data_IF_943417226677
#
_entry.id   IF_943417226677
#
_cell.length_a   1.000
_cell.length_b   1.000
_cell.length_c   1.000
_cell.angle_alpha   90.00
_cell.angle_beta   90.00
_cell.angle_gamma   90.00
#
_symmetry.space_group_name_H-M   'P 1'
#
loop_
_entity.id
_entity.type
_entity.pdbx_description
1 polymer ?
#
# COMPACT_ATOMS: atom_id res chain seq x y z
N UNK A 1 15.39 20.96 -11.05
CA UNK A 1 14.29 21.22 -11.47
C UNK A 1 13.32 21.61 -11.11
N UNK A 2 12.07 22.84 -11.76
CA UNK A 2 11.36 22.27 -10.93
C UNK A 2 10.13 21.66 -11.27
N UNK A 3 9.95 20.37 -10.90
CA UNK A 3 8.99 19.13 -11.18
C UNK A 3 7.75 19.90 -10.86
N UNK A 4 7.20 20.61 -12.00
CA UNK A 4 5.71 21.02 -11.78
C UNK A 4 4.74 20.34 -11.54
N UNK A 5 3.84 19.74 -10.81
CA UNK A 5 2.27 19.35 -10.76
C UNK A 5 1.58 19.46 -11.31
N UNK A 6 0.61 18.83 -12.18
CA UNK A 6 -0.61 19.42 -13.40
C UNK A 6 -1.71 18.62 -13.16
N UNK A 7 -2.85 19.16 -13.83
CA UNK A 7 -4.17 18.62 -14.19
C UNK A 7 -4.21 18.81 -15.69
N UNK A 8 -4.46 17.72 -16.46
CA UNK A 8 -4.43 18.05 -17.60
C UNK A 8 -6.46 17.58 -18.34
N UNK A 9 -6.98 18.14 -18.52
CA UNK A 9 -8.25 18.49 -18.73
C UNK A 9 -8.65 17.68 -20.23
N UNK A 10 -9.14 16.55 -20.65
CA UNK A 10 -9.79 16.52 -22.00
C UNK A 10 -8.38 14.97 -22.50
N UNK A 11 -7.69 14.97 -22.07
CA UNK A 11 -6.19 14.33 -22.28
C UNK A 11 -5.41 13.65 -21.23
N UNK A 12 -4.20 13.28 -21.89
CA UNK A 12 -3.20 12.67 -21.76
C UNK A 12 -1.99 13.01 -21.74
N UNK A 13 -0.98 13.14 -21.22
CA UNK A 13 0.64 13.78 -21.70
C UNK A 13 1.60 12.25 -21.65
N UNK A 14 1.50 11.01 -22.43
CA UNK A 14 2.39 10.19 -22.46
C UNK A 14 3.39 9.69 -22.17
N UNK A 15 4.47 11.54 -22.20
CA UNK A 15 5.86 11.62 -21.89
C UNK A 15 6.15 11.89 -20.62
N UNK A 16 4.90 11.33 -19.23
CA UNK A 16 5.22 11.65 -18.12
C UNK A 16 4.81 10.63 -17.68
N UNK A 17 4.64 9.08 -18.59
CA UNK A 17 3.94 7.95 -18.06
C UNK A 17 5.43 6.78 -18.17
N UNK A 18 5.95 6.25 -17.61
CA UNK A 18 6.88 5.09 -17.89
C UNK A 18 6.29 4.00 -19.08
N UNK A 19 6.71 3.96 -20.29
CA UNK A 19 6.49 3.48 -21.52
C UNK A 19 5.25 3.90 -22.05
N UNK A 20 4.89 5.20 -21.74
CA UNK A 20 4.13 5.88 -22.96
C UNK A 20 2.65 5.22 -22.04
N UNK A 21 1.49 5.55 -23.34
CA UNK A 21 0.19 4.85 -23.02
C UNK A 21 -0.05 3.54 -22.61
N UNK A 22 0.85 2.57 -22.92
CA UNK A 22 1.23 1.06 -22.82
C UNK A 22 1.64 1.46 -21.20
N UNK A 23 2.14 1.96 -20.53
CA UNK A 23 2.11 1.85 -19.37
C UNK A 23 1.21 1.70 -18.82
N UNK A 24 -0.05 3.04 -18.83
CA UNK A 24 -1.30 2.58 -18.08
C UNK A 24 -2.14 1.19 -18.18
N UNK A 25 -2.33 1.01 -17.14
CA UNK A 25 -3.35 0.11 -16.19
C UNK A 25 -4.66 0.64 -16.44
N UNK A 26 -5.97 0.71 -17.08
CA UNK A 26 -6.82 1.01 -16.65
C UNK A 26 -7.65 -0.40 -16.18
N UNK A 27 -8.36 0.45 -15.26
CA UNK A 27 -8.94 -0.30 -13.43
C UNK A 27 -10.67 0.09 -13.81
N UNK A 28 -11.20 -1.01 -14.08
CA UNK A 28 -12.93 -0.34 -14.12
C UNK A 28 -12.93 0.09 -12.05
N UNK A 29 -13.88 1.27 -12.22
CA UNK A 29 -13.78 1.75 -10.88
C UNK A 29 -15.70 0.84 -10.15
N UNK A 30 -15.54 0.76 -9.30
CA UNK A 30 -16.66 0.24 -8.38
C UNK A 30 -17.89 0.95 -8.25
N UNK A 31 -17.98 2.27 -8.99
CA UNK A 31 -19.47 2.66 -9.18
C UNK A 31 -20.27 1.50 -10.21
N UNK A 32 -21.44 1.81 -8.80
CA UNK A 32 -22.60 0.72 -8.91
C UNK A 32 -22.42 -0.97 -8.26
N UNK A 33 -21.82 -0.81 -7.54
CA UNK A 33 -22.09 -2.59 -7.06
C UNK A 33 -22.75 -2.16 -5.82
N UNK A 34 -23.85 -3.00 -5.57
CA UNK A 34 -25.29 -2.95 -4.96
C UNK A 34 -24.77 -3.43 -3.43
N UNK A 35 -24.22 -3.89 -2.84
CA UNK A 35 -23.42 -4.41 -1.97
C UNK A 35 -22.60 -3.30 -0.79
N UNK A 36 -22.23 -2.10 -1.77
CA UNK A 36 -21.18 -1.17 -1.85
C UNK A 36 -21.85 -0.13 -1.43
N UNK A 37 -23.04 0.43 -1.18
CA UNK A 37 -24.30 1.45 -1.09
C UNK A 37 -23.69 3.25 -1.11
N UNK A 38 -22.68 3.00 -0.02
CA UNK A 38 -21.89 4.25 0.08
C UNK A 38 -20.50 4.41 -0.85
N UNK A 39 -19.86 3.81 -1.31
CA UNK A 39 -19.10 3.69 -2.91
C UNK A 39 -19.93 4.39 -4.04
N UNK A 40 -20.72 4.51 -3.98
CA UNK A 40 -21.91 5.09 -4.91
C UNK A 40 -21.42 6.43 -5.43
N UNK A 41 -20.92 7.21 -6.53
CA UNK A 41 -20.09 8.02 -6.45
C UNK A 41 -18.54 8.09 -6.26
N UNK A 42 -17.69 7.64 -5.46
CA UNK A 42 -16.45 7.94 -5.42
C UNK A 42 -15.60 6.89 -6.54
N UNK A 43 -14.20 7.53 -6.67
CA UNK A 43 -12.92 7.29 -7.37
C UNK A 43 -12.55 6.22 -6.83
N UNK A 44 -12.99 4.81 -6.90
CA UNK A 44 -13.00 3.56 -5.70
C UNK A 44 -12.66 2.54 -6.99
N UNK A 45 -11.17 1.78 -6.74
CA UNK A 45 -10.96 0.80 -7.54
C UNK A 45 -11.40 -0.57 -6.34
N UNK A 46 -11.10 -1.68 -6.92
CA UNK A 46 -11.23 -3.25 -6.42
C UNK A 46 -9.97 -3.18 -5.66
N UNK A 47 -9.75 -3.08 -4.21
CA UNK A 47 -8.42 -3.55 -3.58
C UNK A 47 -8.56 -5.24 -2.97
N UNK A 48 -7.14 -5.75 -3.41
CA UNK A 48 -7.54 -7.53 -3.05
C UNK A 48 -6.40 -7.94 -2.16
N UNK A 49 -5.76 -7.19 -1.73
CA UNK A 49 -4.81 -7.45 -0.43
C UNK A 49 -3.67 -6.11 0.09
N UNK A 50 -3.56 -6.15 0.81
CA UNK A 50 -2.14 -5.60 1.56
C UNK A 50 -1.35 -5.74 2.52
N UNK A 51 0.25 -5.71 1.93
CA UNK A 51 1.40 -6.23 2.43
C UNK A 51 2.43 -5.81 2.97
N UNK A 52 3.09 -6.01 4.27
CA UNK A 52 4.26 -5.38 4.50
C UNK A 52 5.42 -6.41 4.55
N UNK A 53 6.24 -5.93 3.62
CA UNK A 53 7.05 -7.14 3.05
C UNK A 53 6.32 -8.58 2.27
N UNK A 54 6.53 -9.55 3.04
CA UNK A 54 5.69 -10.71 1.78
C UNK A 54 4.35 -11.23 2.81
N UNK A 55 4.64 -9.99 4.07
CA UNK A 55 3.43 -11.03 5.50
C UNK A 55 2.25 -9.75 4.61
N UNK A 56 0.86 -10.54 4.69
CA UNK A 56 -0.45 -10.12 4.51
C UNK A 56 -0.94 -8.71 5.90
N UNK A 57 -1.56 -7.99 5.45
CA UNK A 57 -2.06 -7.41 6.94
C UNK A 57 -3.20 -7.50 7.01
N UNK A 58 -4.58 -8.49 6.47
CA UNK A 58 -5.51 -8.66 6.92
C UNK A 58 -5.41 -10.01 7.28
N UNK A 59 -6.39 -10.39 8.17
CA UNK A 59 -6.01 -11.86 9.03
C UNK A 59 -6.38 -13.09 7.88
N UNK A 60 -5.75 -13.74 8.43
CA UNK A 60 -5.94 -14.87 7.99
C UNK A 60 -7.46 -15.25 8.09
N UNK A 61 -8.14 -15.95 6.70
CA UNK A 61 -9.67 -16.32 6.96
C UNK A 61 -11.03 -15.28 6.57
N UNK A 62 -10.44 -14.03 6.37
CA UNK A 62 -11.24 -12.87 6.44
C UNK A 62 -11.34 -12.55 4.82
N UNK A 63 -11.90 -11.38 4.57
CA UNK A 63 -12.50 -11.03 3.26
C UNK A 63 -11.13 -9.91 2.84
N UNK A 64 -10.36 -10.93 2.09
CA UNK A 64 -9.20 -9.94 1.51
C UNK A 64 -9.16 -8.77 1.03
N UNK A 65 -10.78 -8.07 0.77
CA UNK A 65 -11.19 -7.44 -0.80
C UNK A 65 -11.16 -6.22 0.09
N UNK A 66 -10.74 -4.93 -0.55
CA UNK A 66 -11.14 -3.18 0.26
C UNK A 66 -11.65 -2.65 -0.71
N UNK A 67 -12.64 -1.42 -0.39
CA UNK A 67 -12.82 -0.51 -1.49
C UNK A 67 -11.14 0.26 -1.08
N UNK A 68 -10.45 0.76 -2.62
CA UNK A 68 -9.74 1.19 -2.50
C UNK A 68 -10.12 2.92 -3.34
N UNK A 69 -10.29 3.67 -2.25
CA UNK A 69 -10.53 5.40 -2.74
C UNK A 69 -9.42 5.50 -3.31
N UNK A 70 -8.87 6.22 -4.52
CA UNK A 70 -7.98 7.34 -5.07
C UNK A 70 -8.56 8.87 -4.74
N UNK A 71 -7.69 9.17 -4.13
CA UNK A 71 -8.22 10.51 -3.46
C UNK A 71 -7.08 11.70 -2.79
N UNK A 72 -6.85 12.58 -4.61
CA UNK A 72 -6.24 13.74 -4.20
C UNK A 72 -6.41 14.94 -3.13
N UNK A 73 -7.08 14.44 -2.53
CA UNK A 73 -7.55 15.22 -1.27
C UNK A 73 -6.80 15.05 0.08
N UNK A 74 -6.49 13.66 -0.25
CA UNK A 74 -5.86 13.09 1.39
C UNK A 74 -4.05 12.99 1.18
N UNK A 75 -3.51 13.31 1.85
CA UNK A 75 -2.10 13.29 1.71
C UNK A 75 -1.53 11.97 1.97
N UNK A 76 -1.93 11.70 3.37
CA UNK A 76 -1.94 10.37 4.25
C UNK A 76 -2.40 9.20 3.26
N UNK A 77 -2.09 7.72 3.51
CA UNK A 77 -2.66 6.72 3.37
C UNK A 77 -3.52 6.09 4.78
N UNK A 78 -5.11 5.92 4.33
CA UNK A 78 -5.63 5.70 5.60
C UNK A 78 -6.06 4.59 5.48
N UNK A 79 -5.73 3.39 6.76
CA UNK A 79 -5.97 1.96 5.76
C UNK A 79 -7.16 1.53 7.68
N UNK A 80 -7.95 0.77 7.24
CA UNK A 80 -9.09 -0.15 8.39
C UNK A 80 -7.51 -0.50 9.61
N UNK A 81 -8.99 -0.26 10.85
CA UNK A 81 -7.74 0.02 11.91
C UNK A 81 -7.41 -1.57 12.13
N UNK A 82 -8.16 -2.67 12.21
CA UNK A 82 -7.34 -4.20 11.72
C UNK A 82 -6.05 -4.30 11.22
N UNK A 83 -6.24 -3.58 9.67
CA UNK A 83 -4.94 -3.51 9.10
C UNK A 83 -3.59 -2.65 9.81
N UNK A 84 -3.90 -1.29 10.23
CA UNK A 84 -3.34 -0.39 10.91
C UNK A 84 -2.70 -1.27 12.43
N UNK A 85 -3.45 -2.01 12.89
CA UNK A 85 -3.17 -2.88 14.56
C UNK A 85 -1.86 -3.93 13.86
N UNK A 86 -2.83 -4.57 12.94
CA UNK A 86 -1.31 -5.72 11.98
C UNK A 86 -0.01 -4.87 11.45
N UNK A 87 -0.13 -3.84 11.06
CA UNK A 87 1.48 -2.83 10.84
C UNK A 87 2.16 -2.92 12.42
N UNK A 88 1.43 -2.15 12.84
CA UNK A 88 1.46 -1.78 14.63
C UNK A 88 2.59 -2.66 15.43
N UNK A 89 1.81 -3.78 15.12
CA UNK A 89 2.18 -5.11 15.22
C UNK A 89 3.85 -5.68 14.64
N UNK A 90 3.83 -5.13 13.55
CA UNK A 90 4.92 -5.64 12.86
C UNK A 90 6.11 -4.57 12.66
N UNK A 91 5.77 -3.45 13.03
CA UNK A 91 6.96 -2.41 13.13
C UNK A 91 7.22 -2.53 14.53
N UNK A 92 6.76 -2.80 15.79
CA UNK A 92 6.79 -3.04 17.04
C UNK A 92 8.14 -4.14 17.12
N UNK A 93 8.08 -4.87 15.68
CA UNK A 93 9.31 -5.57 16.26
C UNK A 93 10.60 -5.59 15.66
N UNK A 94 10.23 -3.97 14.77
CA UNK A 94 11.65 -3.60 14.77
C UNK A 94 11.80 -2.58 15.87
N UNK A 95 11.18 -1.72 16.56
CA UNK A 95 11.05 -0.62 17.39
C UNK A 95 10.15 -0.60 18.36
N UNK A 96 10.70 -0.96 19.61
CA UNK A 96 10.16 -0.93 21.13
C UNK A 96 9.36 0.47 21.45
N UNK A 97 10.08 1.30 20.97
CA UNK A 97 9.70 3.06 21.27
C UNK A 97 8.59 3.68 20.56
N UNK A 98 8.41 2.74 19.44
CA UNK A 98 7.05 3.55 18.65
C UNK A 98 5.93 3.89 19.45
N UNK A 99 5.78 4.80 18.85
CA UNK A 99 4.77 5.50 19.26
C UNK A 99 3.17 5.96 18.56
N UNK A 100 2.46 5.40 19.03
CA UNK A 100 1.31 5.47 18.23
C UNK A 100 0.34 5.42 19.01
N UNK A 101 0.67 5.89 20.34
CA UNK A 101 -0.82 6.85 21.51
C UNK A 101 -0.76 8.24 21.33
N UNK A 102 0.20 9.30 21.07
CA UNK A 102 0.43 10.32 21.44
C UNK A 102 -0.47 10.96 20.45
N UNK A 103 -0.67 10.17 19.10
CA UNK A 103 -1.65 10.45 18.41
C UNK A 103 -2.32 9.19 17.14
N UNK A 104 -3.40 9.57 17.69
CA UNK A 104 -4.40 8.14 17.72
C UNK A 104 -4.57 7.62 16.67
N UNK A 105 -3.81 8.62 15.38
CA UNK A 105 -4.20 8.38 13.66
C UNK A 105 -2.49 7.81 13.67
N UNK A 106 -1.62 8.40 14.15
CA UNK A 106 0.21 7.63 13.50
C UNK A 106 0.60 7.09 14.42
N UNK A 107 1.50 6.76 13.65
CA UNK A 107 2.87 6.04 14.37
C UNK A 107 4.11 6.95 14.21
N UNK A 108 5.24 7.32 15.18
CA UNK A 108 6.22 8.26 15.14
C UNK A 108 6.92 7.38 15.94
N UNK A 109 8.47 7.92 15.53
CA UNK A 109 10.17 7.78 16.43
C UNK A 109 10.57 9.15 16.50
N UNK A 110 11.68 8.99 17.47
CA UNK A 110 12.25 10.40 17.50
C UNK A 110 13.45 9.95 17.34
N UNK A 111 13.71 9.29 16.31
CA UNK A 111 14.51 8.85 14.90
C UNK A 111 15.10 9.39 14.15
N UNK A 112 15.50 9.75 13.36
CA UNK A 112 15.93 10.38 11.69
C UNK A 112 14.85 9.09 10.91
N UNK A 113 14.27 9.83 9.85
CA UNK A 113 13.54 9.04 8.75
C UNK A 113 14.51 7.96 8.57
N UNK A 114 16.15 8.36 7.84
CA UNK A 114 16.50 7.50 7.01
C UNK A 114 17.17 6.46 7.95
N UNK A 115 17.59 6.34 9.24
CA UNK A 115 17.97 5.16 10.03
C UNK A 115 16.55 4.52 10.55
N UNK A 116 15.64 4.85 10.63
CA UNK A 116 13.72 4.30 10.53
C UNK A 116 13.89 3.19 9.11
N UNK A 117 13.82 3.71 8.10
CA UNK A 117 13.96 3.38 6.78
C UNK A 117 14.53 1.76 6.32
N UNK A 118 15.86 2.05 7.02
CA UNK A 118 16.65 0.78 6.95
C UNK A 118 16.15 -0.47 7.84
N UNK A 119 15.43 -0.49 8.82
CA UNK A 119 14.89 -1.15 9.62
C UNK A 119 13.00 -2.22 9.53
N UNK A 120 12.77 -0.99 8.19
CA UNK A 120 11.38 -1.46 7.70
C UNK A 120 11.79 -2.07 6.48
N UNK A 121 9.94 -2.89 6.17
CA UNK A 121 10.33 -3.54 5.05
C UNK A 121 9.25 -2.64 3.65
N UNK A 122 9.12 -3.11 2.85
CA UNK A 122 7.90 -2.03 1.85
C UNK A 122 6.74 -2.65 2.21
N UNK A 123 5.82 -1.95 1.81
CA UNK A 123 4.34 -1.63 1.66
C UNK A 123 3.88 -2.01 0.54
N UNK A 124 3.17 -3.02 0.21
CA UNK A 124 2.21 -3.25 -1.22
C UNK A 124 0.79 -3.13 -0.69
N UNK A 125 0.65 -2.60 -1.94
CA UNK A 125 -1.09 -2.61 -2.05
C UNK A 125 -1.73 -3.38 -3.52
N UNK A 126 -2.35 -4.41 -3.08
CA UNK A 126 -2.77 -5.31 -4.50
C UNK A 126 -4.52 -4.67 -5.21
N UNK A 127 -4.71 -3.54 -6.07
CA UNK A 127 -5.47 -3.14 -6.81
C UNK A 127 -5.84 -3.77 -8.22
N UNK A 128 -6.87 -4.65 -8.08
CA UNK A 128 -7.21 -5.40 -9.19
C UNK A 128 -6.32 -6.41 -9.80
N UNK A 129 -5.66 -6.03 -10.93
CA UNK A 129 -4.15 -7.13 -11.18
C UNK A 129 -2.88 -6.60 -10.79
N UNK A 130 -2.80 -5.56 -10.31
CA UNK A 130 -1.62 -4.37 -10.07
C UNK A 130 -1.27 -4.39 -8.96
N UNK A 131 0.15 -4.37 -8.65
CA UNK A 131 0.61 -4.26 -7.20
C UNK A 131 1.87 -2.79 -7.14
N UNK A 132 1.13 -2.26 -6.22
CA UNK A 132 1.63 -1.04 -5.66
C UNK A 132 2.55 -0.89 -4.68
N UNK A 133 4.61 -1.40 -4.56
CA UNK A 133 4.76 -1.55 -3.87
C UNK A 133 5.50 0.41 -3.27
N UNK A 134 5.34 0.68 -2.26
CA UNK A 134 6.33 1.73 -1.54
C UNK A 134 7.68 0.89 -0.56
N UNK A 135 8.78 1.29 -1.06
CA UNK A 135 9.50 0.96 -0.41
C UNK A 135 9.96 1.94 1.12
N UNK A 136 10.24 1.38 1.99
CA UNK A 136 10.15 2.32 3.44
C UNK A 136 10.49 3.86 3.46
N UNK A 137 11.32 4.34 2.73
CA UNK A 137 11.34 6.18 2.47
C UNK A 137 10.45 6.72 2.03
N UNK A 138 9.75 5.88 1.15
CA UNK A 138 8.39 6.74 0.83
C UNK A 138 7.49 6.84 1.81
N UNK A 139 7.02 6.14 2.49
CA UNK A 139 5.78 6.29 3.54
C UNK A 139 6.24 6.68 4.87
N UNK A 140 7.53 7.24 4.99
CA UNK A 140 8.19 7.65 6.37
C UNK A 140 8.08 9.61 5.81
N UNK A 141 7.71 9.98 6.86
CA UNK A 141 7.68 11.72 7.30
C UNK A 141 8.89 12.27 8.17
N UNK A 142 9.86 12.97 7.74
CA UNK A 142 10.81 13.80 8.49
C UNK A 142 10.10 14.95 8.58
N UNK A 143 9.32 15.03 10.43
CA UNK A 143 9.02 16.02 10.48
C UNK A 143 10.35 16.65 11.55
N UNK A 144 9.87 17.66 12.09
CA UNK A 144 11.18 18.83 12.72
C UNK A 144 11.86 17.91 13.74
N UNK A 145 13.03 18.58 14.02
CA UNK A 145 13.89 17.88 14.46
C UNK A 145 14.31 16.36 13.89
N UNK A 146 14.42 15.54 14.90
CA UNK A 146 14.43 13.69 14.58
C UNK A 146 13.36 13.46 14.51
N UNK A 147 12.43 13.78 14.09
CA UNK A 147 10.72 13.15 14.50
C UNK A 147 10.89 12.40 13.34
N UNK A 148 10.68 11.00 12.74
CA UNK A 148 9.99 10.48 11.88
C UNK A 148 8.45 10.14 12.21
N UNK A 149 7.53 10.13 11.08
CA UNK A 149 5.94 9.87 11.40
C UNK A 149 5.74 9.15 10.62
N UNK A 150 5.22 7.82 10.62
CA UNK A 150 4.63 7.61 9.37
C UNK A 150 3.35 7.80 8.77
N UNK A 151 3.15 7.85 7.39
CA UNK A 151 2.41 8.47 6.75
C UNK A 151 1.11 7.25 6.12
N UNK A 152 0.64 6.49 7.24
CA UNK A 152 -0.40 5.31 7.09
C UNK A 152 -1.00 5.88 8.85
N UNK A 153 -2.27 5.56 8.34
CA UNK A 153 -3.04 5.44 9.52
C UNK A 153 -4.04 5.16 9.44
N UNK A 154 -4.82 5.03 10.61
CA UNK A 154 -5.75 3.87 11.29
C UNK A 154 -7.08 4.85 10.60
N UNK A 155 -7.84 4.83 9.28
CA UNK A 155 -8.87 4.89 9.47
C UNK A 155 -10.48 4.71 10.09
N UNK A 156 -10.49 5.17 10.97
CA UNK A 156 -11.76 4.63 12.01
C UNK A 156 -12.97 4.67 11.19
N UNK A 157 -13.47 4.63 10.06
CA UNK A 157 -14.63 4.23 9.55
C UNK A 157 -15.10 3.23 9.94
N UNK A 158 -16.59 3.20 9.99
CA UNK A 158 -17.76 2.60 10.55
C UNK A 158 -18.66 1.74 9.53
N UNK A 159 -19.60 0.78 9.87
CA UNK A 159 -20.86 -0.10 9.06
C UNK A 159 -19.50 -0.24 7.92
N UNK A 160 -20.54 -0.51 6.65
CA UNK A 160 -20.19 -0.65 5.34
C UNK A 160 -19.01 0.19 4.84
N UNK A 161 -18.60 0.83 5.75
CA UNK A 161 -17.05 1.59 4.88
C UNK A 161 -15.70 1.08 5.66
N UNK A 162 -16.21 0.18 7.23
CA UNK A 162 -14.86 -0.35 7.43
C UNK A 162 -13.80 -0.61 6.93
N UNK A 163 -14.07 -1.32 5.87
CA UNK A 163 -13.20 -1.70 5.48
C UNK A 163 -12.52 -1.01 3.93
N UNK A 164 -12.07 0.46 4.09
CA UNK A 164 -11.78 1.04 3.16
C UNK A 164 -10.68 1.24 3.18
N UNK A 165 -9.38 1.65 1.81
CA UNK A 165 -8.28 2.26 1.98
C UNK A 165 -8.38 3.61 1.42
N UNK A 166 -8.07 4.74 1.86
CA UNK A 166 -7.74 5.94 1.06
C UNK A 166 -6.14 5.48 1.04
N UNK A 167 -6.09 6.01 -0.56
CA UNK A 167 -5.19 5.94 -1.25
C UNK A 167 -5.11 7.53 -1.52
N UNK A 168 -4.20 7.76 -0.65
CA UNK A 168 -3.35 9.73 -0.57
C UNK A 168 -2.14 9.86 -1.60
N UNK A 169 -1.83 10.88 -1.35
CA UNK A 169 -0.61 11.64 -1.85
C UNK A 169 0.99 10.73 -2.08
N UNK A 170 1.09 10.23 -1.05
CA UNK A 170 2.11 9.61 -0.41
C UNK A 170 2.19 8.78 -1.83
N UNK A 171 1.14 7.51 -2.54
CA UNK A 171 1.56 6.95 -3.45
C UNK A 171 0.91 7.93 -4.37
N UNK A 172 -0.15 8.57 -4.36
CA UNK A 172 -0.54 8.96 -5.85
C UNK A 172 0.16 9.50 -6.40
N UNK A 173 1.25 10.64 -5.87
CA UNK A 173 2.50 11.19 -6.47
C UNK A 173 3.14 11.05 -7.48
N UNK A 174 3.77 9.39 -6.96
CA UNK A 174 4.08 8.55 -7.93
C UNK A 174 3.79 7.74 -9.07
N UNK A 175 2.25 7.88 -9.04
CA UNK A 175 1.29 7.52 -10.25
C UNK A 175 0.70 8.75 -11.08
N UNK A 176 1.06 8.66 -12.39
CA UNK A 176 0.05 9.10 -13.60
C UNK A 176 -0.86 8.66 -13.00
N UNK A 177 -2.35 9.06 -13.39
CA UNK A 177 -3.58 9.21 -12.87
C UNK A 177 -4.30 9.83 -14.18
N UNK A 178 -5.07 8.98 -15.18
CA UNK A 178 -6.00 9.42 -16.08
C UNK A 178 -7.46 9.11 -15.47
N UNK A 179 -8.10 9.76 -15.21
CA UNK A 179 -9.86 9.56 -14.77
C UNK A 179 -10.63 9.62 -15.73
N UNK A 180 -11.27 8.49 -16.40
CA UNK A 180 -12.27 8.38 -17.50
C UNK A 180 -13.69 8.16 -17.06
N UNK A 181 -14.37 8.90 -16.98
CA UNK A 181 -15.59 9.49 -16.47
C UNK A 181 -16.54 8.77 -17.18
N UNK A 182 -16.24 8.75 -18.50
CA UNK A 182 -17.14 8.18 -19.73
C UNK A 182 -17.22 6.57 -19.23
N UNK A 183 -15.92 5.91 -18.80
CA UNK A 183 -15.89 4.68 -19.28
C UNK A 183 -15.71 4.14 -17.76
N UNK A 184 -16.35 5.01 -16.45
CA UNK A 184 -16.38 4.84 -15.67
C UNK A 184 -15.06 3.86 -15.02
N UNK A 185 -14.11 4.14 -14.99
CA UNK A 185 -12.24 3.77 -14.96
C UNK A 185 -11.71 4.89 -14.46
N UNK A 186 -10.57 3.95 -13.95
CA UNK A 186 -9.17 4.72 -13.61
C UNK A 186 -7.75 4.29 -14.00
N UNK A 187 -7.28 5.04 -14.47
CA UNK A 187 -5.61 4.41 -15.44
C UNK A 187 -4.95 5.04 -14.63
N UNK A 188 -4.00 4.38 -13.68
CA UNK A 188 -2.74 4.15 -13.13
C UNK A 188 -1.68 3.81 -14.51
N UNK A 189 -0.28 4.72 -14.37
CA UNK A 189 0.97 4.22 -14.91
C UNK A 189 1.76 4.89 -13.67
N UNK A 190 2.95 3.78 -13.97
CA UNK A 190 4.00 4.86 -13.13
C UNK A 190 4.38 6.34 -13.82
N UNK A 191 4.48 7.21 -12.78
CA UNK A 191 4.94 8.75 -13.13
C UNK A 191 6.90 8.43 -13.69
N UNK A 192 7.48 8.62 -14.87
CA UNK A 192 8.78 9.02 -15.23
C UNK A 192 9.68 9.79 -14.11
N UNK A 193 9.09 10.85 -13.19
CA UNK A 193 9.97 11.27 -12.15
C UNK A 193 9.84 10.10 -10.71
N UNK A 194 9.25 9.26 -11.30
CA UNK A 194 9.07 7.82 -9.84
C UNK A 194 10.19 6.56 -10.33
N UNK A 195 10.63 6.92 -11.51
CA UNK A 195 11.10 5.73 -11.80
C UNK A 195 12.33 5.16 -10.61
N UNK A 196 12.28 3.77 -10.26
CA UNK A 196 13.24 3.50 -9.25
C UNK A 196 13.12 3.98 -7.33
N UNK A 197 11.55 5.13 -7.39
CA UNK A 197 11.42 5.35 -6.30
C UNK A 197 10.31 4.46 -6.01
N UNK A 198 9.37 3.94 -6.69
CA UNK A 198 8.30 2.91 -6.34
C UNK A 198 8.68 1.57 -7.15
N UNK A 199 7.74 0.60 -6.88
CA UNK A 199 7.32 -0.57 -8.08
C UNK A 199 6.49 -0.49 -8.36
N UNK A 200 5.41 -1.15 -9.61
CA UNK A 200 4.41 -0.89 -10.14
C UNK A 200 4.41 -2.66 -11.27
N UNK A 201 4.08 -3.71 -10.89
CA UNK A 201 3.71 -4.61 -11.45
C UNK A 201 2.65 -5.87 -11.62
N UNK A 202 2.43 -6.66 -12.08
CA UNK A 202 1.17 -7.28 -12.07
C UNK A 202 1.22 -8.38 -11.07
N UNK A 203 0.23 -8.72 -10.47
CA UNK A 203 0.47 -9.45 -9.29
C UNK A 203 0.41 -10.76 -9.79
N UNK A 204 1.94 -11.39 -8.91
CA UNK A 204 2.27 -12.39 -9.03
C UNK A 204 3.90 -12.52 -9.48
N UNK A 205 3.80 -11.30 -10.26
CA UNK A 205 5.08 -10.40 -11.36
C UNK A 205 6.08 -9.69 -10.91
N UNK A 206 6.72 -9.91 -9.54
CA UNK A 206 7.40 -8.91 -8.75
C UNK A 206 8.99 -9.05 -9.77
N UNK A 207 8.89 -7.63 -9.86
CA UNK A 207 10.65 -8.08 -11.08
C UNK A 207 11.41 -9.12 -10.40
N UNK A 208 12.59 -9.37 -11.03
CA UNK A 208 13.41 -9.64 -10.49
C UNK A 208 15.07 -9.29 -9.90
N UNK A 209 14.73 -8.03 -10.93
CA UNK A 209 15.78 -6.57 -10.32
C UNK A 209 15.35 -6.03 -8.80
N UNK A 210 14.26 -6.39 -8.38
CA UNK A 210 13.74 -5.54 -7.37
C UNK A 210 14.21 -5.86 -6.19
N UNK A 211 14.63 -4.41 -5.16
CA UNK A 211 15.42 -5.13 -3.82
C UNK A 211 14.71 -6.08 -3.36
N UNK A 212 15.74 -7.10 -2.39
CA UNK A 212 15.51 -8.16 -2.06
C UNK A 212 14.76 -7.62 -0.46
N UNK A 213 13.39 -8.01 -0.21
CA UNK A 213 12.31 -8.46 0.88
C UNK A 213 13.42 -8.91 2.04
N UNK A 214 13.90 -8.19 2.85
CA UNK A 214 14.59 -9.26 3.97
C UNK A 214 13.14 -10.02 4.99
N UNK A 215 13.77 -11.36 4.66
CA UNK A 215 12.51 -12.60 5.41
C UNK A 215 13.03 -12.21 6.55
N UNK A 216 12.23 -12.52 7.67
CA UNK A 216 12.15 -12.97 9.22
C UNK A 216 12.89 -14.33 9.28
N UNK A 217 14.06 -14.41 9.43
CA UNK A 217 14.39 -16.04 9.87
C UNK A 217 13.91 -16.87 10.33
N UNK A 218 12.46 -16.16 11.80
CA UNK A 218 11.57 -16.88 12.21
C UNK A 218 10.77 -17.37 12.00
N UNK A 219 10.41 -17.79 10.21
CA UNK A 219 9.55 -18.35 9.94
C UNK A 219 10.36 -19.98 9.07
N UNK A 220 11.15 -19.50 9.09
CA UNK A 220 12.13 -20.57 8.32
C UNK A 220 12.44 -21.94 9.61
N UNK A 221 12.24 -22.19 10.92
CA UNK A 221 12.10 -22.92 12.02
C UNK A 221 10.96 -23.49 12.24
N UNK A 222 9.57 -23.01 11.78
CA UNK A 222 8.68 -23.00 11.74
C UNK A 222 8.16 -24.61 10.74
N UNK A 223 8.68 -24.35 9.84
CA UNK A 223 8.24 -25.57 8.52
C UNK A 223 9.12 -26.91 8.84
N UNK A 224 10.15 -26.48 9.14
CA UNK A 224 11.15 -28.10 10.05
C UNK A 224 9.94 -28.77 10.88
N UNK A 225 9.64 -28.25 11.93
CA UNK A 225 8.94 -29.02 12.95
C UNK A 225 7.30 -29.67 12.27
N UNK A 226 6.24 -28.49 11.40
CA UNK A 226 5.52 -29.33 11.20
C UNK A 226 5.52 -30.42 10.43
N UNK A 227 7.29 -30.85 9.56
CA UNK A 227 7.43 -31.58 8.93
C UNK A 227 8.44 -33.08 10.15
N UNK A 228 8.53 -32.47 11.24
CA UNK A 228 9.02 -33.52 11.82
C UNK A 228 7.68 -34.46 12.36
N UNK A 229 6.70 -33.24 12.44
CA UNK A 229 5.53 -34.14 13.32
C UNK A 229 4.70 -35.42 12.19
N UNK A 230 4.79 -34.73 10.80
CA UNK A 230 4.20 -35.70 9.89
C UNK A 230 4.36 -36.76 9.93
N UNK A 231 6.35 -36.60 9.73
CA UNK A 231 6.80 -37.99 9.59
C UNK A 231 7.08 -39.11 10.87
N UNK A 232 6.45 -38.41 12.27
CA UNK A 232 6.78 -39.65 12.94
C UNK A 232 4.97 -40.05 13.35
N UNK A 233 3.93 -39.92 12.64
CA UNK A 233 2.57 -39.92 12.76
C UNK A 233 2.57 -40.81 11.68
N UNK A 234 3.52 -41.32 10.66
CA UNK A 234 3.38 -42.10 9.67
C UNK A 234 3.91 -43.55 9.73
N UNK A 235 4.56 -43.97 10.87
CA UNK A 235 5.20 -45.51 11.34
C UNK A 235 4.44 -46.06 12.99
N UNK A 236 2.69 -46.26 12.84
CA UNK A 236 2.05 -47.13 13.08
C UNK A 236 1.18 -48.11 12.65
#
# INVERSE_FOLDING_TARGET
MNDQSFAIFGGVDPDQIVGGLGGLKKIQTMAYRPDWTQSSKQWALEGQNMFYGTEECQKIGEEKKYAAIIDTGSSNIGVPDTMFKSLQEKWRKSFKELDCVTDDNFCQLMTPCDQVAAQLKPISFQISNQVFELPSEQYLHQAEGKRCQFAIHSNQLKGSSANLILIGDILLRHLYQVYDFENEAISLGLNKHSVGKILMYEAGNRPEDAPKIQLDLDMVGASSEIQSRFNAAGQI
#
